data_IF_021276440977
#
_entry.id   IF_021276440977
#
_cell.length_a   1.000
_cell.length_b   1.000
_cell.length_c   1.000
_cell.angle_alpha   90.00
_cell.angle_beta   90.00
_cell.angle_gamma   90.00
#
_symmetry.space_group_name_H-M   'P 1'
#
loop_
_entity.id
_entity.type
_entity.pdbx_description
1 polymer ?
#
# COMPACT_ATOMS: atom_id res chain seq x y z
N UNK A 1 4.42 13.21 -1.38
CA UNK A 1 3.53 12.96 -0.40
C UNK A 1 3.13 11.56 -0.67
N UNK A 2 2.23 11.17 -0.12
CA UNK A 2 2.49 9.54 0.22
C UNK A 2 1.38 9.33 -1.16
N UNK A 3 0.72 9.91 -2.11
CA UNK A 3 0.58 9.59 -3.54
C UNK A 3 1.96 9.64 -4.80
N UNK A 4 2.41 10.43 -3.84
CA UNK A 4 4.21 10.05 -5.19
C UNK A 4 4.55 9.18 -4.79
N UNK A 5 4.51 8.61 -2.92
CA UNK A 5 4.59 7.36 -2.86
C UNK A 5 4.26 6.13 -3.77
N UNK A 6 3.12 5.84 -3.49
CA UNK A 6 2.27 5.02 -4.19
C UNK A 6 2.50 5.01 -5.57
N UNK A 7 2.79 5.85 -6.59
CA UNK A 7 2.73 6.13 -8.07
C UNK A 7 4.09 5.93 -8.22
N UNK A 8 5.32 6.32 -7.63
CA UNK A 8 6.82 5.62 -7.71
C UNK A 8 6.76 4.10 -7.43
N UNK A 9 6.02 3.44 -6.23
CA UNK A 9 6.23 2.23 -6.14
C UNK A 9 5.75 1.47 -7.53
N UNK A 10 4.09 2.02 -7.80
CA UNK A 10 3.28 1.77 -8.89
C UNK A 10 3.93 1.04 -10.19
N UNK A 11 4.38 2.71 -10.70
CA UNK A 11 5.41 2.87 -11.70
C UNK A 11 6.43 1.53 -11.91
N UNK A 12 7.21 1.20 -10.53
CA UNK A 12 8.49 0.58 -10.68
C UNK A 12 7.78 -1.19 -10.50
N UNK A 13 6.88 -1.16 -9.25
CA UNK A 13 6.49 -2.74 -9.33
C UNK A 13 5.10 -3.09 -10.47
N UNK A 14 4.54 -2.45 -10.76
CA UNK A 14 3.38 -2.43 -11.43
C UNK A 14 1.95 -3.49 -10.82
N UNK A 15 2.27 -3.44 -9.00
CA UNK A 15 1.63 -4.02 -8.44
C UNK A 15 1.28 -3.54 -7.40
N UNK A 16 -0.46 -2.96 -7.33
CA UNK A 16 -1.27 -2.01 -6.86
C UNK A 16 -1.18 -2.36 -5.58
N UNK A 17 -1.16 -3.15 -4.91
CA UNK A 17 -1.29 -3.61 -3.31
C UNK A 17 -0.08 -3.45 -2.82
N UNK A 18 0.95 -3.94 -3.27
CA UNK A 18 2.07 -3.62 -2.34
C UNK A 18 2.57 -1.77 -2.52
N UNK A 19 1.91 -1.02 -3.85
CA UNK A 19 2.65 0.09 -3.70
C UNK A 19 1.35 0.74 -2.61
N UNK A 20 0.19 0.61 -2.04
CA UNK A 20 -0.82 0.46 -1.54
C UNK A 20 -0.60 0.37 -0.08
N UNK A 21 0.61 -0.61 0.26
CA UNK A 21 1.04 -1.12 1.99
C UNK A 21 1.94 0.02 2.21
N UNK A 22 3.04 0.20 0.96
CA UNK A 22 3.59 1.09 1.24
C UNK A 22 3.49 2.29 1.53
N UNK A 23 2.47 3.45 0.59
CA UNK A 23 1.68 4.04 0.97
C UNK A 23 1.18 4.73 2.30
N UNK A 24 0.34 3.61 2.71
CA UNK A 24 0.01 2.95 3.94
C UNK A 24 0.41 3.49 5.31
N UNK A 25 1.92 2.54 4.94
CA UNK A 25 3.05 3.29 5.96
C UNK A 25 3.83 4.59 6.09
N UNK A 26 3.80 5.20 4.84
CA UNK A 26 4.53 6.50 5.05
C UNK A 26 3.44 7.44 5.14
N UNK A 27 2.24 7.18 5.23
CA UNK A 27 1.60 8.24 5.79
C UNK A 27 1.59 8.28 7.56
N UNK A 28 1.84 7.70 8.12
CA UNK A 28 2.06 7.53 9.29
C UNK A 28 4.00 7.96 9.70
N UNK A 29 4.63 7.43 8.68
CA UNK A 29 6.13 8.44 8.67
C UNK A 29 6.13 9.73 8.69
N UNK A 30 5.33 10.22 7.42
CA UNK A 30 5.37 11.29 7.27
C UNK A 30 4.37 12.19 8.70
N UNK A 31 3.40 11.88 8.93
CA UNK A 31 3.07 12.53 9.98
C UNK A 31 3.68 12.52 11.26
N UNK A 32 4.61 12.00 11.66
CA UNK A 32 5.49 11.96 12.55
C UNK A 32 6.78 12.89 11.84
N UNK A 33 7.41 13.07 10.98
CA UNK A 33 8.22 13.74 10.53
C UNK A 33 7.85 15.13 10.28
N UNK A 34 6.79 15.55 9.98
CA UNK A 34 6.33 16.67 10.08
C UNK A 34 5.49 17.18 11.51
N UNK A 35 5.80 16.53 12.19
CA UNK A 35 5.57 16.96 13.61
C UNK A 35 4.13 17.72 13.82
N UNK A 36 2.84 16.43 13.26
CA UNK A 36 1.49 16.91 13.41
C UNK A 36 0.95 16.33 14.57
N UNK A 37 -0.05 17.14 14.78
CA UNK A 37 -0.74 16.59 16.47
C UNK A 37 -1.20 15.40 16.42
N UNK A 38 -0.64 15.07 17.70
CA UNK A 38 -0.89 13.66 18.46
C UNK A 38 -2.39 13.04 17.81
N UNK A 39 -3.70 13.63 17.95
CA UNK A 39 -4.58 13.12 17.00
C UNK A 39 -4.62 12.28 15.71
N UNK A 40 -4.00 13.61 14.73
CA UNK A 40 -3.73 12.86 13.57
C UNK A 40 -2.45 12.10 13.66
N UNK A 41 -1.69 11.38 14.06
CA UNK A 41 -0.77 10.14 14.37
C UNK A 41 -1.67 9.02 14.40
N UNK A 42 -2.20 9.29 15.71
CA UNK A 42 -2.83 8.10 15.97
C UNK A 42 -3.98 7.81 14.79
N UNK A 43 -4.76 8.88 13.99
CA UNK A 43 -5.52 8.33 13.05
C UNK A 43 -4.92 7.68 11.70
N UNK A 44 -3.84 8.47 11.74
CA UNK A 44 -2.55 8.03 10.90
C UNK A 44 -2.04 6.23 10.75
N UNK A 45 -1.77 6.06 11.95
CA UNK A 45 -1.26 4.60 12.66
C UNK A 45 -2.61 3.80 12.51
N UNK A 46 -3.81 3.75 12.89
CA UNK A 46 -4.89 3.34 12.67
C UNK A 46 -5.69 2.69 11.55
N UNK A 47 -5.33 4.19 10.61
CA UNK A 47 -5.78 4.15 9.34
C UNK A 47 -4.90 3.08 8.31
N UNK A 48 -3.72 2.97 8.57
CA UNK A 48 -2.41 2.75 8.17
C UNK A 48 -2.44 1.02 8.29
N UNK A 49 -2.98 0.55 9.60
CA UNK A 49 -3.36 -0.61 9.91
C UNK A 49 -4.18 -1.31 9.70
N UNK A 50 -5.30 -0.24 9.72
CA UNK A 50 -6.82 -0.69 8.89
C UNK A 50 -6.35 -1.19 7.44
N UNK A 51 -6.06 -0.29 6.58
CA UNK A 51 -5.46 -0.51 4.96
C UNK A 51 -4.53 -1.84 4.79
N UNK A 52 -3.73 -1.91 5.80
CA UNK A 52 -2.73 -3.26 5.77
C UNK A 52 -3.88 -4.57 5.82
N UNK A 53 -4.54 -4.66 6.85
CA UNK A 53 -5.54 -5.64 7.45
C UNK A 53 -6.38 -5.86 6.16
N UNK A 54 -7.39 -4.67 5.73
CA UNK A 54 -8.14 -4.98 4.71
C UNK A 54 -6.86 -5.87 3.14
N UNK A 55 -5.90 -5.12 3.10
CA UNK A 55 -4.74 -6.26 2.37
C UNK A 55 -4.10 -7.37 2.66
N UNK A 56 -4.89 -8.06 3.19
CA UNK A 56 -4.66 -9.52 3.97
C UNK A 56 -4.24 -10.66 2.93
N UNK A 57 -5.38 -10.29 1.92
CA UNK A 57 -5.43 -11.74 0.75
C UNK A 57 -4.65 -10.96 -0.45
N UNK A 58 -4.60 -9.90 -0.46
CA UNK A 58 -3.47 -9.27 -1.32
C UNK A 58 -1.57 -9.40 -0.83
N UNK A 59 -1.45 -9.44 -0.19
CA UNK A 59 -0.20 -9.73 0.54
C UNK A 59 0.10 -10.91 0.33
N UNK A 60 -0.73 -12.16 0.77
CA UNK A 60 -0.82 -13.62 0.54
C UNK A 60 -0.49 -13.96 -1.00
N UNK A 61 -0.99 -13.60 -1.65
CA UNK A 61 -0.92 -13.58 -3.21
C UNK A 61 0.15 -12.74 -3.21
N UNK A 62 0.89 -11.90 -3.02
CA UNK A 62 2.19 -10.75 -2.96
C UNK A 62 3.43 -11.81 -2.72
N UNK A 63 3.19 -12.73 -1.74
CA UNK A 63 4.30 -13.36 -1.28
C UNK A 63 4.45 -15.18 -1.79
N UNK A 64 3.08 -15.37 -2.36
CA UNK A 64 3.43 -16.15 -3.19
C UNK A 64 3.20 -15.82 -4.28
N UNK A 65 3.76 -14.68 -4.85
CA UNK A 65 4.42 -14.18 -6.44
C UNK A 65 2.97 -14.29 -6.90
N UNK A 66 1.82 -14.52 -6.86
CA UNK A 66 0.18 -14.74 -7.61
C UNK A 66 -0.25 -12.90 -7.61
N UNK A 67 0.06 -12.25 -7.29
CA UNK A 67 -0.59 -10.75 -7.22
C UNK A 67 -0.79 -10.10 -8.58
N UNK A 68 -1.34 -9.76 -9.12
CA UNK A 68 -2.20 -9.46 -10.49
C UNK A 68 -0.81 -8.40 -10.94
N UNK A 69 -0.03 -8.06 -12.07
CA UNK A 69 0.51 -7.09 -12.72
C UNK A 69 -0.15 -6.03 -13.75
N UNK A 70 -0.50 -4.65 -13.49
CA UNK A 70 -0.79 -3.49 -14.18
C UNK A 70 -0.50 -4.33 -15.53
N UNK A 71 -1.69 -4.53 -16.63
CA UNK A 71 -1.04 -5.16 -17.51
C UNK A 71 -0.82 -6.84 -18.10
N UNK A 72 -0.45 -7.05 -16.74
CA UNK A 72 -1.15 -8.84 -16.91
C UNK A 72 -2.16 -9.05 -17.47
N UNK A 73 -2.45 -10.20 -18.44
CA UNK A 73 -3.68 -10.47 -18.57
C UNK A 73 -3.46 -12.11 -17.94
N UNK A 74 -4.82 -11.91 -17.23
CA UNK A 74 -5.42 -12.75 -16.94
C UNK A 74 -5.65 -14.03 -17.45
N UNK A 75 -4.86 -15.13 -17.31
CA UNK A 75 -5.56 -16.24 -17.94
C UNK A 75 -7.02 -17.04 -17.77
N UNK A 76 -7.63 -16.68 -18.39
CA UNK A 76 -8.93 -17.02 -18.68
C UNK A 76 -9.00 -18.44 -19.01
N UNK A 77 -8.20 -19.45 -18.23
CA UNK A 77 -8.77 -21.06 -18.60
C UNK A 77 -9.83 -21.35 -19.27
N UNK A 78 -9.70 -21.36 -20.74
CA UNK A 78 -11.38 -21.37 -21.26
C UNK A 78 -11.76 -23.18 -20.97
#
# INVERSE_FOLDING_TARGET
>A
GTLSVFAVFLAISRIVSLSSIIAAISVSGLMFFTGQPIPYEIFAITGGMYVIWRHRSNIERLLAGKEPRIGQKLSTES
#
